data_IF_641294733881
#
_entry.id   IF_641294733881
#
_cell.length_a   1.000
_cell.length_b   1.000
_cell.length_c   1.000
_cell.angle_alpha   90.00
_cell.angle_beta   90.00
_cell.angle_gamma   90.00
#
_symmetry.space_group_name_H-M   'P 1'
#
loop_
_entity.id
_entity.type
_entity.pdbx_description
1 polymer ?
#
# COMPACT_ATOMS: atom_id res chain seq x y z
N UNK A 1 21.58 32.95 -34.92
CA UNK A 1 20.66 31.72 -34.62
C UNK A 1 20.99 31.21 -33.36
N UNK A 2 20.48 31.69 -32.34
CA UNK A 2 21.00 31.04 -30.94
C UNK A 2 20.02 30.03 -31.09
N UNK A 3 19.66 28.39 -31.28
CA UNK A 3 18.82 27.35 -30.71
C UNK A 3 18.96 27.56 -29.21
N UNK A 4 18.52 28.05 -28.41
CA UNK A 4 17.87 27.69 -26.55
C UNK A 4 17.58 26.34 -26.92
N UNK A 5 18.13 25.52 -26.34
CA UNK A 5 17.67 24.26 -26.13
C UNK A 5 16.43 24.81 -24.59
N UNK A 6 15.49 24.66 -24.79
CA UNK A 6 14.78 25.05 -23.77
C UNK A 6 14.70 23.33 -22.87
N UNK A 7 15.91 23.39 -22.38
CA UNK A 7 15.62 22.47 -20.72
C UNK A 7 14.42 22.67 -20.42
N UNK A 8 13.70 21.48 -20.25
CA UNK A 8 12.39 21.27 -19.27
C UNK A 8 12.76 21.44 -18.09
N UNK A 9 12.14 22.23 -17.21
CA UNK A 9 12.73 22.06 -15.62
C UNK A 9 12.46 20.36 -15.64
N UNK A 10 13.20 19.92 -14.18
CA UNK A 10 13.62 18.55 -13.92
C UNK A 10 11.59 18.48 -13.12
N UNK A 11 11.24 18.96 -12.32
CA UNK A 11 9.93 18.44 -11.90
C UNK A 11 9.02 18.76 -13.04
N UNK A 12 8.95 19.81 -14.41
CA UNK A 12 8.28 19.32 -15.54
C UNK A 12 8.33 17.85 -16.12
N UNK A 13 9.49 17.58 -16.01
CA UNK A 13 9.98 16.41 -16.53
C UNK A 13 9.42 14.90 -15.88
N UNK A 14 9.40 14.92 -15.08
CA UNK A 14 8.78 13.74 -13.99
C UNK A 14 7.24 14.04 -14.07
N UNK A 15 7.12 14.70 -13.60
CA UNK A 15 5.22 15.11 -14.14
C UNK A 15 4.91 14.83 -15.28
N UNK A 16 5.65 15.07 -16.54
CA UNK A 16 5.36 14.35 -17.54
C UNK A 16 5.35 12.65 -17.90
N UNK A 17 6.13 12.43 -16.99
CA UNK A 17 6.74 10.75 -17.57
C UNK A 17 5.60 10.35 -16.11
N UNK A 18 5.46 10.43 -15.12
CA UNK A 18 4.39 10.17 -14.47
C UNK A 18 2.82 10.15 -15.04
N UNK A 19 2.82 11.26 -16.04
CA UNK A 19 1.63 11.21 -16.49
C UNK A 19 0.91 10.04 -18.13
N UNK A 20 2.08 10.15 -18.53
CA UNK A 20 2.42 8.76 -19.20
C UNK A 20 2.16 7.65 -18.64
N UNK A 21 2.49 7.67 -17.30
CA UNK A 21 2.80 6.28 -16.38
C UNK A 21 1.10 5.78 -16.50
N UNK A 22 0.66 6.89 -15.97
CA UNK A 22 -0.95 7.04 -15.79
C UNK A 22 -1.98 6.74 -16.79
N UNK A 23 -1.45 6.76 -17.86
CA UNK A 23 -2.26 6.57 -19.11
C UNK A 23 -1.98 5.58 -20.00
N UNK A 24 -0.58 4.73 -19.11
CA UNK A 24 -0.50 3.16 -19.56
C UNK A 24 -1.25 2.51 -18.69
N UNK A 25 -1.44 2.78 -17.43
CA UNK A 25 -2.26 2.01 -16.66
C UNK A 25 -3.72 1.96 -16.51
N UNK A 26 -3.96 3.08 -17.05
CA UNK A 26 -5.32 3.29 -17.78
C UNK A 26 -5.59 1.98 -18.93
N UNK A 27 -5.12 2.06 -19.77
CA UNK A 27 -5.37 1.41 -21.06
C UNK A 27 -4.95 -0.03 -20.59
N UNK A 28 -4.23 -0.33 -19.76
CA UNK A 28 -4.24 -1.73 -19.46
C UNK A 28 -5.23 -2.53 -18.19
N UNK A 29 -5.67 -1.22 -17.68
CA UNK A 29 -6.77 -1.77 -17.16
C UNK A 29 -8.33 -2.10 -17.89
N UNK A 30 -8.25 -0.90 -18.95
CA UNK A 30 -9.57 -0.68 -20.35
C UNK A 30 -9.31 -1.91 -21.34
N UNK A 31 -8.06 -2.55 -21.18
CA UNK A 31 -7.88 -4.16 -21.96
C UNK A 31 -9.05 -5.21 -21.83
N UNK A 32 -9.01 -5.47 -20.64
CA UNK A 32 -9.54 -6.26 -19.69
C UNK A 32 -8.89 -7.93 -19.56
N UNK A 33 -8.07 -7.86 -20.91
CA UNK A 33 -7.31 -9.12 -21.37
C UNK A 33 -5.65 -9.13 -20.59
N UNK A 34 -5.81 -8.15 -20.21
CA UNK A 34 -4.56 -7.81 -19.77
C UNK A 34 -4.27 -8.35 -17.54
N UNK A 35 -3.85 -9.91 -17.22
CA UNK A 35 -4.17 -10.02 -15.85
C UNK A 35 -3.84 -8.76 -14.81
N UNK A 36 -4.59 -8.02 -13.68
CA UNK A 36 -4.56 -7.00 -12.76
C UNK A 36 -3.28 -7.62 -12.12
N UNK A 37 -2.94 -9.15 -11.79
CA UNK A 37 -1.95 -9.42 -11.39
C UNK A 37 -0.33 -8.86 -12.07
N UNK A 38 -0.46 -8.49 -13.39
CA UNK A 38 0.55 -8.49 -14.23
C UNK A 38 0.98 -6.56 -13.52
N UNK A 39 -0.62 -6.32 -14.04
CA UNK A 39 -0.28 -4.78 -13.25
C UNK A 39 0.40 -4.21 -11.98
N UNK A 40 -0.08 -5.49 -11.30
CA UNK A 40 -0.22 -5.16 -9.56
C UNK A 40 1.71 -5.92 -9.56
N UNK A 41 2.04 -6.69 -10.29
CA UNK A 41 3.47 -6.98 -10.55
C UNK A 41 4.54 -6.29 -10.97
N UNK A 42 4.14 -5.21 -12.15
CA UNK A 42 4.53 -4.25 -12.14
C UNK A 42 4.52 -2.86 -11.25
N UNK A 43 3.55 -2.96 -10.96
CA UNK A 43 3.55 -1.55 -9.52
C UNK A 43 4.38 -2.02 -8.35
N UNK A 44 4.88 -3.15 -8.23
CA UNK A 44 5.61 -3.83 -7.29
C UNK A 44 7.19 -3.52 -7.34
N UNK A 45 7.21 -3.64 -8.60
CA UNK A 45 8.65 -3.06 -8.82
C UNK A 45 9.66 -2.04 -8.38
N UNK A 46 10.64 -2.41 -7.97
CA UNK A 46 11.53 -1.48 -7.33
C UNK A 46 11.57 -0.32 -8.44
N UNK A 47 12.47 0.97 -8.09
CA UNK A 47 12.86 1.60 -9.20
C UNK A 47 13.92 1.33 -9.20
N UNK A 48 14.35 0.95 -10.43
CA UNK A 48 15.90 1.31 -10.76
C UNK A 48 16.64 2.88 -10.64
N UNK A 49 17.97 2.73 -10.19
CA UNK A 49 18.71 3.90 -9.40
C UNK A 49 18.19 5.41 -11.20
N UNK A 50 18.59 4.72 -11.83
CA UNK A 50 18.50 5.46 -13.23
C UNK A 50 17.25 6.66 -13.54
N UNK A 51 16.15 5.26 -13.13
CA UNK A 51 14.80 6.00 -13.21
C UNK A 51 14.69 7.18 -11.98
N UNK A 52 15.09 6.52 -10.63
CA UNK A 52 14.92 7.89 -9.21
C UNK A 52 15.46 8.97 -9.89
N UNK A 53 16.39 9.10 -10.64
CA UNK A 53 17.26 10.83 -11.52
C UNK A 53 16.02 11.11 -12.15
N UNK A 54 15.11 10.50 -12.94
CA UNK A 54 14.17 11.03 -13.92
C UNK A 54 12.85 11.62 -12.67
N UNK A 55 12.31 10.68 -11.63
CA UNK A 55 11.21 10.61 -11.28
C UNK A 55 11.44 11.41 -9.78
N UNK A 56 12.47 11.37 -9.48
CA UNK A 56 12.53 12.28 -8.04
C UNK A 56 12.79 13.96 -8.44
N UNK A 57 12.48 14.82 -8.16
CA UNK A 57 13.01 16.20 -8.09
C UNK A 57 13.92 16.29 -7.27
N UNK A 58 14.78 16.99 -7.02
CA UNK A 58 15.86 17.37 -5.82
C UNK A 58 15.25 17.84 -4.22
N UNK A 59 14.18 18.14 -4.70
CA UNK A 59 13.40 18.38 -3.06
C UNK A 59 12.83 17.17 -3.01
N UNK A 60 11.93 16.22 -3.80
CA UNK A 60 11.48 15.09 -3.35
C UNK A 60 12.65 13.97 -2.82
N UNK A 61 14.03 14.59 -3.60
CA UNK A 61 14.99 13.21 -2.60
C UNK A 61 15.10 13.64 -1.21
N UNK A 62 14.83 15.14 -0.42
CA UNK A 62 15.02 15.26 0.84
C UNK A 62 13.73 14.82 1.46
N UNK A 63 12.70 14.40 1.13
CA UNK A 63 12.41 13.36 1.92
C UNK A 63 12.02 12.11 1.39
N UNK A 64 12.52 11.35 0.72
CA UNK A 64 13.58 10.11 0.48
C UNK A 64 14.59 10.00 1.69
N UNK A 65 15.27 11.05 2.30
CA UNK A 65 16.13 10.88 3.16
C UNK A 65 15.69 10.20 4.52
N UNK A 66 14.17 9.69 4.82
CA UNK A 66 13.95 8.79 5.50
C UNK A 66 13.36 7.69 4.75
N UNK A 67 13.96 7.36 3.76
CA UNK A 67 13.92 6.30 3.11
C UNK A 67 15.20 5.58 2.94
N UNK A 68 16.41 6.43 3.38
CA UNK A 68 17.48 5.71 3.17
C UNK A 68 17.87 4.67 4.17
N UNK A 69 17.55 4.68 5.31
CA UNK A 69 17.88 3.86 6.01
C UNK A 69 17.66 2.18 5.50
N UNK A 70 16.38 2.03 4.97
CA UNK A 70 16.32 0.36 4.51
C UNK A 70 15.50 0.65 2.96
N UNK A 71 14.42 1.46 2.74
CA UNK A 71 13.85 1.28 2.08
C UNK A 71 13.77 1.35 0.92
N UNK A 72 13.31 0.36 -0.13
CA UNK A 72 13.03 0.00 -1.32
C UNK A 72 11.78 1.12 -1.88
N UNK A 73 12.29 1.83 -3.10
CA UNK A 73 11.22 2.75 -3.51
C UNK A 73 10.81 1.85 -4.76
N UNK A 74 9.36 1.21 -4.95
CA UNK A 74 8.60 0.90 -5.66
C UNK A 74 7.77 2.07 -6.18
N UNK A 75 7.55 1.45 -7.51
CA UNK A 75 6.28 2.41 -8.66
C UNK A 75 5.44 2.79 -7.94
N UNK A 76 4.88 1.87 -6.76
CA UNK A 76 3.62 2.09 -6.25
C UNK A 76 3.16 3.06 -5.13
N UNK A 77 4.34 3.39 -4.93
CA UNK A 77 4.86 4.27 -3.75
C UNK A 77 4.97 6.34 -4.25
N UNK A 78 5.05 5.78 -5.47
CA UNK A 78 5.42 7.18 -6.42
C UNK A 78 4.35 7.64 -6.93
N UNK A 79 3.40 6.72 -7.29
CA UNK A 79 2.24 6.85 -7.67
C UNK A 79 1.23 7.06 -7.18
N UNK A 80 1.58 6.78 -5.79
CA UNK A 80 0.17 7.15 -4.69
C UNK A 80 0.30 8.36 -4.28
N UNK A 81 1.89 9.01 -4.29
CA UNK A 81 2.23 10.22 -3.77
C UNK A 81 1.93 11.32 -5.16
N UNK A 82 1.78 10.69 -6.45
CA UNK A 82 1.40 11.73 -7.36
C UNK A 82 -0.33 11.61 -7.52
N UNK A 83 -1.19 10.99 -7.36
CA UNK A 83 -2.27 11.09 -7.36
C UNK A 83 -3.00 11.50 -6.21
N UNK A 84 -2.54 11.72 -5.00
CA UNK A 84 -2.55 12.99 -4.07
C UNK A 84 -2.47 14.40 -4.82
N UNK A 85 -1.23 14.51 -5.21
CA UNK A 85 -0.99 15.69 -5.73
C UNK A 85 -1.72 16.34 -6.69
N UNK A 86 -1.95 15.28 -7.90
CA UNK A 86 -2.64 15.33 -8.98
C UNK A 86 -3.90 14.27 -8.79
N UNK A 87 -5.28 14.56 -8.11
CA UNK A 87 -6.22 13.60 -8.26
C UNK A 87 -6.78 13.49 -9.48
N UNK A 88 -7.71 14.68 -10.71
CA UNK A 88 -7.65 14.17 -11.66
C UNK A 88 -6.71 13.29 -12.78
N UNK A 89 -5.82 12.57 -12.53
CA UNK A 89 -5.16 11.89 -13.09
C UNK A 89 -4.99 10.40 -12.11
N UNK A 90 -5.60 10.21 -10.77
CA UNK A 90 -6.22 8.83 -10.38
C UNK A 90 -7.32 8.70 -11.11
N UNK A 91 -8.55 9.62 -10.66
CA UNK A 91 -9.68 9.18 -11.00
C UNK A 91 -10.18 8.31 -11.69
N UNK A 92 -9.85 8.51 -13.47
CA UNK A 92 -10.19 7.41 -14.32
C UNK A 92 -9.84 6.06 -13.72
N UNK A 93 -8.53 5.80 -13.17
CA UNK A 93 -7.64 4.56 -12.78
C UNK A 93 -8.87 3.98 -11.91
N UNK A 94 -8.73 5.09 -10.95
CA UNK A 94 -10.01 4.66 -9.75
C UNK A 94 -11.58 4.23 -10.47
N UNK A 95 -11.75 4.60 -11.44
CA UNK A 95 -13.46 4.62 -11.76
C UNK A 95 -13.39 2.94 -12.58
N UNK A 96 -11.85 3.42 -13.06
CA UNK A 96 -11.90 1.24 -13.96
C UNK A 96 -11.15 -0.03 -12.74
N UNK A 97 -10.36 0.32 -11.61
CA UNK A 97 -10.95 -0.57 -10.94
C UNK A 97 -12.19 -0.49 -10.08
N UNK A 98 -13.22 0.43 -9.70
CA UNK A 98 -14.38 0.33 -9.37
C UNK A 98 -14.90 -0.68 -10.29
N UNK A 99 -15.06 -1.10 -11.26
CA UNK A 99 -15.19 -1.41 -12.49
C UNK A 99 -15.28 -3.22 -12.77
N UNK A 100 -13.93 -3.40 -12.32
CA UNK A 100 -12.86 -4.51 -12.04
C UNK A 100 -13.13 -5.28 -10.64
N UNK A 101 -13.52 -4.76 -9.67
CA UNK A 101 -13.63 -4.77 -8.15
C UNK A 101 -13.88 -6.36 -7.57
N UNK A 102 -14.62 -6.89 -8.80
CA UNK A 102 -14.84 -8.54 -8.30
C UNK A 102 -13.52 -9.43 -8.95
N UNK A 103 -12.68 -8.50 -9.51
CA UNK A 103 -11.17 -9.82 -9.59
C UNK A 103 -10.44 -9.51 -8.96
N UNK A 104 -9.59 -11.09 -8.84
CA UNK A 104 -8.59 -10.86 -8.17
C UNK A 104 -7.32 -9.89 -8.01
N UNK A 105 -7.17 -9.69 -7.21
CA UNK A 105 -5.76 -8.12 -7.23
C UNK A 105 -6.66 -7.06 -7.34
N UNK A 106 -7.72 -6.27 -7.70
CA UNK A 106 -8.61 -5.40 -7.82
C UNK A 106 -7.83 -4.69 -6.15
N UNK A 107 -8.34 -5.40 -5.60
CA UNK A 107 -8.36 -4.53 -3.89
C UNK A 107 -6.62 -4.68 -3.56
N UNK A 108 -6.04 -5.36 -4.19
CA UNK A 108 -4.25 -5.23 -4.04
C UNK A 108 -3.90 -4.19 -4.60
N UNK A 109 -3.85 -3.63 -5.74
CA UNK A 109 -4.13 -2.67 -6.81
C UNK A 109 -4.76 -1.63 -6.55
N UNK A 110 -5.79 -1.31 -5.96
CA UNK A 110 -6.36 -0.64 -5.09
C UNK A 110 -5.42 0.01 -3.98
N UNK A 111 -5.00 -0.78 -2.85
CA UNK A 111 -4.08 -0.54 -2.16
C UNK A 111 -2.79 0.31 -2.49
N UNK A 112 -2.32 -0.35 -3.41
CA UNK A 112 -1.15 0.07 -3.97
C UNK A 112 -1.22 1.60 -4.50
N UNK A 113 -2.00 1.98 -5.20
CA UNK A 113 -2.07 3.51 -5.72
C UNK A 113 -2.93 4.14 -4.86
N UNK A 114 -3.55 3.76 -4.19
CA UNK A 114 -4.47 4.74 -3.76
C UNK A 114 -4.83 4.98 -2.41
N UNK A 115 -3.79 3.95 -1.25
CA UNK A 115 -3.49 4.18 0.31
C UNK A 115 -3.40 5.72 0.70
N UNK A 116 -2.38 6.63 0.09
CA UNK A 116 -2.63 7.87 0.50
C UNK A 116 -3.80 8.46 0.34
N UNK A 117 -4.02 8.64 -1.46
CA UNK A 117 -5.14 9.50 -1.57
C UNK A 117 -6.73 9.38 -0.82
N UNK A 118 -6.80 8.14 -0.26
CA UNK A 118 -8.18 7.83 0.51
C UNK A 118 -8.30 9.11 1.68
N UNK A 119 -7.74 9.27 2.54
CA UNK A 119 -7.24 10.16 3.16
C UNK A 119 -6.98 11.88 3.00
N UNK A 120 -7.14 11.95 1.85
CA UNK A 120 -6.64 13.55 1.59
C UNK A 120 -7.54 14.12 0.69
N UNK A 121 -8.64 13.18 0.44
CA UNK A 121 -9.94 13.85 -0.77
C UNK A 121 -10.74 13.79 0.30
N UNK A 122 -12.11 14.49 -0.15
CA UNK A 122 -13.33 14.46 0.88
C UNK A 122 -14.09 13.80 -0.04
N UNK A 123 -14.79 12.37 0.16
CA UNK A 123 -16.03 11.62 -0.14
C UNK A 123 -17.09 11.96 0.63
N UNK A 124 -17.78 12.46 -0.49
CA UNK A 124 -18.90 13.09 0.11
C UNK A 124 -20.54 11.59 0.67
N UNK A 125 -20.35 10.25 0.11
CA UNK A 125 -20.92 9.15 0.36
C UNK A 125 -20.43 8.00 0.80
N UNK A 126 -20.77 7.99 2.94
CA UNK A 126 -20.63 7.18 3.74
C UNK A 126 -20.11 5.90 2.97
N UNK A 127 -20.99 5.08 2.12
CA UNK A 127 -21.58 3.89 1.68
C UNK A 127 -19.56 3.37 0.89
N UNK A 128 -19.74 4.22 0.24
CA UNK A 128 -18.41 4.64 -1.03
C UNK A 128 -16.86 4.67 0.29
N UNK A 129 -17.29 5.70 1.29
CA UNK A 129 -16.05 5.51 2.36
C UNK A 129 -15.81 3.90 2.99
N UNK A 130 -16.92 3.67 3.36
CA UNK A 130 -16.89 2.10 3.75
C UNK A 130 -16.05 1.02 2.90
N UNK A 131 -16.43 1.32 1.39
CA UNK A 131 -16.19 0.08 0.35
C UNK A 131 -14.73 0.35 0.24
N UNK A 132 -14.42 1.42 0.00
CA UNK A 132 -12.71 2.41 -0.12
C UNK A 132 -12.06 1.72 1.21
N UNK A 133 -12.54 1.76 2.33
CA UNK A 133 -11.70 2.03 3.36
C UNK A 133 -11.41 0.14 3.93
N UNK A 134 -12.43 -0.73 3.47
CA UNK A 134 -12.33 -2.06 3.69
C UNK A 134 -11.52 -2.70 2.48
N UNK A 135 -11.98 -2.10 1.26
CA UNK A 135 -10.81 -2.68 0.27
C UNK A 135 -9.63 -2.23 0.16
N UNK A 136 -8.87 -1.04 1.19
CA UNK A 136 -8.05 -0.32 1.55
C UNK A 136 -7.26 -1.70 1.98
N UNK A 137 -7.84 -2.40 3.43
CA UNK A 137 -7.19 -3.16 4.29
C UNK A 137 -7.26 -4.24 3.83
N UNK A 138 -8.20 -4.39 3.06
CA UNK A 138 -8.40 -6.55 2.48
C UNK A 138 -7.04 -6.51 1.28
N UNK A 139 -6.78 -5.22 0.45
CA UNK A 139 -5.76 -5.13 -0.15
C UNK A 139 -4.27 -5.15 0.64
N UNK A 140 -4.00 -4.29 1.62
CA UNK A 140 -3.03 -4.05 2.30
C UNK A 140 -2.76 -5.74 3.00
N UNK A 141 -3.86 -5.95 3.58
CA UNK A 141 -3.65 -7.39 4.00
C UNK A 141 -2.61 -8.74 3.41
N UNK A 142 -3.15 -8.36 1.90
CA UNK A 142 -2.76 -9.66 1.01
C UNK A 142 -1.70 -9.43 0.74
N UNK A 143 -1.63 -7.77 0.32
CA UNK A 143 0.24 -7.60 -0.37
C UNK A 143 1.29 -7.60 0.74
N UNK A 144 0.49 -7.16 2.27
CA UNK A 144 1.97 -7.97 3.27
C UNK A 144 1.93 -8.99 3.43
N UNK A 145 1.15 -10.49 3.24
CA UNK A 145 0.97 -11.36 3.15
C UNK A 145 2.38 -11.59 2.31
N UNK A 146 2.55 -10.93 0.93
CA UNK A 146 3.13 -11.68 -0.22
C UNK A 146 4.24 -11.34 0.35
N UNK A 147 4.48 -10.69 0.94
CA UNK A 147 6.07 -10.16 1.65
C UNK A 147 6.66 -10.84 2.49
N UNK A 148 5.47 -11.41 3.38
CA UNK A 148 5.82 -12.51 4.22
C UNK A 148 6.72 -13.90 3.68
N UNK A 149 5.56 -14.12 2.59
CA UNK A 149 5.90 -15.32 1.84
C UNK A 149 6.97 -15.41 0.37
N UNK A 150 7.27 -13.88 0.37
CA UNK A 150 8.73 -13.66 -0.67
C UNK A 150 9.49 -13.73 0.43
N UNK A 151 9.44 -13.65 1.59
CA UNK A 151 10.75 -12.71 2.44
C UNK A 151 11.20 -11.90 1.62
N UNK A 152 10.32 -10.73 0.90
CA UNK A 152 10.69 -9.45 0.75
C UNK A 152 10.56 -8.51 1.63
N UNK A 153 10.34 -6.77 1.63
CA UNK A 153 9.83 -5.64 1.78
C UNK A 153 9.25 -4.99 1.21
N UNK A 154 8.81 -5.34 -0.53
CA UNK A 154 8.59 -4.41 -1.57
C UNK A 154 7.22 -3.31 -0.77
N UNK A 155 6.39 -3.37 -0.11
CA UNK A 155 5.36 -3.11 0.37
C UNK A 155 5.74 -2.64 1.47
N UNK A 156 6.78 -2.21 2.63
CA UNK A 156 7.34 -1.68 3.70
C UNK A 156 6.80 -0.22 3.91
N UNK A 157 6.91 0.54 2.24
CA UNK A 157 6.65 1.87 2.36
C UNK A 157 4.73 2.31 2.62
N UNK A 158 3.88 1.14 2.18
CA UNK A 158 2.76 1.27 2.67
C UNK A 158 2.36 0.78 3.96
N UNK A 159 2.91 -0.41 4.43
CA UNK A 159 2.95 -0.05 5.88
C UNK A 159 3.00 0.72 6.92
N UNK A 160 4.41 0.95 6.55
CA UNK A 160 4.63 2.50 7.74
C UNK A 160 3.71 3.65 7.10
N UNK A 161 3.21 4.38 6.10
CA UNK A 161 2.07 4.96 6.41
C UNK A 161 1.24 5.18 6.59
N UNK A 162 0.54 3.85 6.81
CA UNK A 162 -0.41 2.72 7.51
C UNK A 162 -0.29 2.86 8.79
N UNK A 163 0.85 2.42 9.25
CA UNK A 163 0.86 2.63 10.48
C UNK A 163 1.39 4.01 11.31
N UNK A 164 2.15 4.87 10.70
CA UNK A 164 2.73 6.01 11.12
C UNK A 164 1.60 7.61 10.87
N UNK A 165 1.35 7.61 9.59
CA UNK A 165 0.83 8.53 8.96
C UNK A 165 -1.65 8.16 9.23
N UNK A 166 -1.49 7.36 9.63
CA UNK A 166 -2.83 6.38 9.46
C UNK A 166 -3.18 6.37 11.02
N UNK A 167 -2.52 4.98 11.62
CA UNK A 167 -3.20 4.40 12.99
C UNK A 167 -2.53 5.10 14.12
N UNK A 168 -1.32 5.95 14.14
CA UNK A 168 -0.65 6.56 14.72
C UNK A 168 -1.08 8.60 14.88
N UNK A 169 -1.69 8.39 13.74
CA UNK A 169 -2.69 10.33 13.87
C UNK A 169 -3.99 10.03 14.19
N UNK A 170 -4.89 9.93 14.92
CA UNK A 170 -6.16 9.99 15.30
C UNK A 170 -7.10 11.21 14.21
N UNK A 171 -6.69 12.00 13.70
CA UNK A 171 -6.69 12.79 12.81
C UNK A 171 -7.55 12.14 11.72
N UNK A 172 -6.31 11.55 11.16
CA UNK A 172 -6.66 10.72 10.19
C UNK A 172 -7.09 9.41 10.31
N UNK A 173 -7.20 8.78 10.86
CA UNK A 173 -7.95 7.45 11.91
C UNK A 173 -9.51 7.72 11.66
N UNK A 174 -9.94 9.02 11.86
CA UNK A 174 -11.53 9.30 12.44
C UNK A 174 -11.64 9.69 10.79
N UNK A 175 -10.78 9.79 9.46
CA UNK A 175 -11.71 9.72 8.36
C UNK A 175 -12.39 8.20 8.12
N UNK A 176 -11.95 7.05 8.86
CA UNK A 176 -12.22 5.92 8.18
C UNK A 176 -13.12 5.50 8.97
N UNK A 177 -14.54 4.38 8.92
CA UNK A 177 -15.53 4.53 9.54
C UNK A 177 -15.03 3.15 10.42
N UNK A 178 -14.95 3.31 11.57
CA UNK A 178 -14.81 2.48 12.99
C UNK A 178 -14.73 0.83 12.51
N UNK A 179 -15.52 0.14 11.82
CA UNK A 179 -14.97 -0.87 11.33
C UNK A 179 -13.65 -0.92 10.90
N UNK A 180 -13.73 -0.59 9.65
CA UNK A 180 -11.87 -0.26 8.92
C UNK A 180 -10.95 -0.04 9.56
N UNK A 181 -11.32 0.96 10.62
CA UNK A 181 -10.48 0.78 11.76
C UNK A 181 -9.72 0.06 12.61
N UNK A 182 -11.12 -0.99 13.14
CA UNK A 182 -10.55 -2.15 13.53
C UNK A 182 -9.85 -3.28 12.91
N UNK A 183 -10.31 -3.19 11.62
CA UNK A 183 -9.51 -4.03 10.44
C UNK A 183 -8.09 -3.80 10.49
N UNK A 184 -8.04 -2.55 9.99
CA UNK A 184 -6.58 -1.70 9.82
C UNK A 184 -6.10 -2.01 11.54
N UNK A 185 -6.58 -1.70 12.48
CA UNK A 185 -5.72 -2.08 14.12
C UNK A 185 -4.94 -3.66 13.78
N UNK A 186 -6.07 -4.67 13.15
CA UNK A 186 -5.95 -6.01 13.16
C UNK A 186 -4.82 -6.51 12.21
N UNK A 187 -4.63 -5.61 10.97
CA UNK A 187 -3.83 -5.70 9.84
C UNK A 187 -2.66 -5.58 10.54
N UNK A 188 -2.53 -4.55 11.19
CA UNK A 188 -1.02 -3.80 11.54
C UNK A 188 -0.07 -4.72 12.93
N UNK A 189 -1.82 -4.94 13.48
CA UNK A 189 -1.10 -5.95 14.90
C UNK A 189 -0.09 -7.40 14.35
N UNK A 190 -0.39 -7.84 13.04
CA UNK A 190 -0.15 -8.96 12.49
C UNK A 190 0.90 -8.88 12.08
N UNK A 191 2.10 -7.43 11.82
CA UNK A 191 2.63 -7.15 10.49
C UNK A 191 3.60 -6.38 11.19
N UNK A 192 3.14 -6.20 12.22
CA UNK A 192 4.47 -5.07 12.80
C UNK A 192 5.91 -5.32 13.27
N UNK A 193 5.96 -6.69 13.67
CA UNK A 193 6.95 -7.42 13.97
C UNK A 193 8.10 -8.15 12.48
N UNK A 194 6.97 -8.42 11.41
CA UNK A 194 7.78 -8.56 10.56
C UNK A 194 8.85 -6.77 9.42
N UNK A 195 7.84 -5.94 9.49
CA UNK A 195 8.44 -4.81 9.27
C UNK A 195 9.09 -4.23 10.44
N UNK A 196 10.04 -4.56 11.76
CA UNK A 196 10.50 -4.59 12.93
C UNK A 196 9.85 -2.77 13.32
N UNK A 197 8.67 -2.45 13.72
CA UNK A 197 8.27 -1.12 13.82
C UNK A 197 7.78 -1.57 15.31
N UNK A 198 8.77 -2.25 16.22
CA UNK A 198 8.31 -2.83 17.75
C UNK A 198 8.42 -1.32 18.62
N UNK A 199 9.44 -0.24 18.78
CA UNK A 199 9.39 0.96 19.06
C UNK A 199 7.97 1.74 18.92
N UNK A 200 6.70 1.10 18.37
CA UNK A 200 5.97 2.48 17.90
C UNK A 200 4.56 1.27 18.72
N UNK A 201 5.00 0.19 18.87
CA UNK A 201 3.77 -1.35 20.13
C UNK A 201 3.33 0.11 21.13
N UNK A 202 3.68 1.03 21.86
CA UNK A 202 2.94 1.78 23.17
C UNK A 202 1.98 2.00 22.62
N UNK A 203 2.63 3.17 21.31
CA UNK A 203 1.69 3.68 21.22
C UNK A 203 0.60 3.65 20.28
N UNK A 204 0.53 2.85 19.65
CA UNK A 204 -0.47 1.81 18.62
C UNK A 204 -1.43 1.63 19.89
N UNK A 205 -0.69 0.43 20.99
CA UNK A 205 -1.97 -0.05 22.05
C UNK A 205 -2.42 0.63 22.57
N UNK A 206 -2.15 2.68 22.85
CA UNK A 206 -2.95 3.48 23.28
C UNK A 206 -3.81 3.97 21.95
N UNK A 207 -3.91 3.89 21.14
CA UNK A 207 -4.75 4.06 20.10
C UNK A 207 -5.08 3.17 20.05
N UNK A 208 -5.44 1.97 20.29
CA UNK A 208 -6.38 0.99 19.66
C UNK A 208 -8.00 1.43 20.16
N UNK A 209 -8.53 1.49 18.51
CA UNK A 209 -9.92 1.81 18.22
C UNK A 209 -10.91 1.15 19.11
N UNK A 210 -12.43 1.55 19.82
CA UNK A 210 -12.97 0.54 20.65
C UNK A 210 -13.29 -0.29 19.64
N UNK A 211 -13.90 -1.69 20.09
CA UNK A 211 -14.23 -2.92 20.07
C UNK A 211 -15.49 -3.32 20.26
N UNK A 212 -16.61 -3.49 20.05
CA UNK A 212 -17.80 -4.03 20.50
C UNK A 212 -17.88 -5.07 21.74
N UNK A 213 -17.06 -6.28 20.91
CA UNK A 213 -16.61 -7.39 21.93
C UNK A 213 -15.52 -6.98 22.72
N UNK A 214 -14.84 -5.81 23.53
CA UNK A 214 -13.97 -5.89 24.16
C UNK A 214 -14.37 -6.54 25.56
N UNK A 215 -15.69 -6.55 25.85
CA UNK A 215 -16.15 -7.31 27.43
C UNK A 215 -15.66 -8.70 26.93
N UNK A 216 -15.27 -9.50 26.34
CA UNK A 216 -15.10 -10.51 25.87
C UNK A 216 -13.91 -11.04 25.58
N UNK A 217 -13.58 -10.42 24.54
CA UNK A 217 -11.76 -10.44 24.42
C UNK A 217 -10.71 -9.51 25.08
N UNK A 218 -10.94 -8.70 26.21
CA UNK A 218 -10.27 -7.77 26.92
C UNK A 218 -9.72 -6.52 26.06
N UNK A 219 -8.44 -6.33 26.72
CA UNK A 219 -8.05 -5.06 26.41
C UNK A 219 -6.89 -4.68 24.98
N UNK A 220 -6.71 -3.70 24.75
CA UNK A 220 -5.82 -3.47 23.60
C UNK A 220 -4.77 -4.77 23.49
N UNK A 221 -3.81 -4.65 24.47
CA UNK A 221 -3.51 -5.71 24.48
C UNK A 221 -3.44 -7.48 24.54
N UNK A 222 -4.65 -7.49 24.85
CA UNK A 222 -5.07 -9.16 24.60
C UNK A 222 -5.90 -9.53 23.22
N UNK A 223 -6.01 -8.44 22.69
CA UNK A 223 -6.21 -8.21 21.25
C UNK A 223 -5.29 -8.72 20.44
N UNK A 224 -4.27 -7.44 20.91
CA UNK A 224 -2.85 -7.47 20.07
C UNK A 224 -2.23 -9.13 20.27
N UNK A 225 -2.21 -9.66 21.36
CA UNK A 225 -1.73 -11.11 21.33
C UNK A 225 -2.38 -11.84 20.45
N UNK A 226 -3.12 -11.61 20.37
CA UNK A 226 -4.96 -13.04 19.94
C UNK A 226 -4.12 -12.70 18.77
N UNK A 227 -4.25 -11.40 17.95
CA UNK A 227 -4.21 -11.38 16.76
C UNK A 227 -3.04 -11.93 16.48
N UNK A 228 -1.16 -11.65 16.74
CA UNK A 228 -0.56 -12.33 16.53
C UNK A 228 0.06 -13.68 16.68
N UNK A 229 -0.87 -14.10 18.05
CA UNK A 229 -0.69 -15.33 18.40
C UNK A 229 -1.81 -16.63 16.93
N UNK A 230 -2.89 -15.81 16.97
CA UNK A 230 -4.06 -16.61 15.49
C UNK A 230 -3.29 -16.45 14.28
N UNK A 231 -2.00 -15.91 14.00
CA UNK A 231 -1.53 -15.86 12.68
C UNK A 231 -1.61 -17.31 11.88
N UNK A 232 -1.94 -17.61 11.00
CA UNK A 232 -2.17 -18.85 10.78
C UNK A 232 -0.88 -19.29 10.13
N UNK A 233 -1.03 -20.44 11.09
CA UNK A 233 0.66 -21.19 11.01
C UNK A 233 0.32 -22.04 9.76
N UNK A 234 -0.88 -22.05 9.19
CA UNK A 234 -1.43 -22.88 8.02
C UNK A 234 -0.85 -21.69 6.35
N UNK A 235 -0.81 -20.11 6.58
CA UNK A 235 0.20 -19.58 5.57
C UNK A 235 0.89 -19.46 5.55
N UNK A 236 1.76 -20.26 6.41
CA UNK A 236 3.25 -20.53 6.91
C UNK A 236 3.84 -21.46 6.15
N UNK A 237 2.99 -22.22 6.10
CA UNK A 237 3.05 -23.83 5.67
C UNK A 237 3.41 -23.79 4.42
N UNK A 238 2.47 -23.56 3.49
CA UNK A 238 2.18 -23.81 2.58
C UNK A 238 3.19 -22.92 0.92
N UNK A 239 4.03 -23.11 1.55
CA UNK A 239 5.62 -22.60 0.67
C UNK A 239 6.15 -23.80 0.79
N UNK A 240 6.08 -24.77 1.98
CA UNK A 240 6.63 -25.94 1.57
C UNK A 240 6.00 -27.16 1.11
N UNK A 241 6.55 -27.35 -0.12
CA UNK A 241 6.30 -28.52 -0.83
C UNK A 241 7.54 -29.46 -0.62
N UNK A 242 7.35 -30.91 0.13
CA UNK A 242 7.73 -31.77 0.37
C UNK A 242 7.80 -32.71 -1.51
N UNK A 243 8.83 -32.09 -2.11
CA UNK A 243 9.21 -33.10 -3.53
C UNK A 243 10.45 -33.28 -3.51
N UNK A 244 11.56 -33.86 -2.83
CA UNK A 244 12.99 -34.35 -3.81
C UNK A 244 13.35 -35.06 -2.87
N UNK A 245 12.64 -36.43 -2.42
CA UNK A 245 13.36 -37.65 -1.57
C UNK A 245 12.55 -38.60 -2.69
N UNK A 246 12.93 -38.94 -4.21
CA UNK A 246 12.92 -40.13 -4.75
C UNK A 246 14.08 -40.24 -6.06
N UNK A 247 15.72 -40.20 -5.72
CA UNK A 247 16.25 -40.87 -6.46
C UNK A 247 17.34 -41.80 -6.21
N UNK A 248 16.71 -43.12 -6.61
CA UNK A 248 17.46 -44.14 -6.02
C UNK A 248 18.62 -44.12 -6.41
N UNK A 249 19.86 -44.86 -5.71
CA UNK A 249 20.57 -45.81 -5.58
C UNK A 249 20.66 -46.50 -4.53
#
# INVERSE_FOLDING_TARGET
>A
MQRQQEEASPRRRSSAYLNALSLEIEKRLQRRRNSLQELFADLALEIDDRAKDIILSREDLISSAEYSVNGRLCFYDVLANYYVRVPLRGKPILDLIVQVWSQSFASHTFALLFHKWLFEVELDHADVLLRYSSALVQGATNVLWIDIQSNARCFQSLFKYLLDEVALEPTRLNKIPVQAQRDLYLLLSRFIFFYNAVEKLESFLKLCPTFPNAILVGGPADIFVTEVADQPASKIKSGASPAALSCSD
#
